data_IF_531140228157
#
_entry.id   IF_531140228157
#
_cell.length_a   1.000
_cell.length_b   1.000
_cell.length_c   1.000
_cell.angle_alpha   90.00
_cell.angle_beta   90.00
_cell.angle_gamma   90.00
#
_symmetry.space_group_name_H-M   'P 1'
#
loop_
_entity.id
_entity.type
_entity.pdbx_description
1 polymer ?
#
# COMPACT_ATOMS: atom_id res chain seq x y z
N UNK A 1 28.26 5.23 0.88
CA UNK A 1 26.96 5.71 0.29
C UNK A 1 25.96 5.19 1.32
N UNK A 2 25.01 6.51 1.91
CA UNK A 2 24.35 6.43 2.10
C UNK A 2 22.61 5.38 1.61
N UNK A 3 22.76 4.33 2.37
CA UNK A 3 21.26 4.00 2.09
C UNK A 3 19.77 3.86 1.40
N UNK A 4 19.21 4.44 0.43
CA UNK A 4 18.17 4.78 -0.03
C UNK A 4 17.30 4.01 1.01
N UNK A 5 16.15 4.76 1.71
CA UNK A 5 15.02 4.31 2.48
C UNK A 5 13.71 4.30 1.21
N UNK A 6 13.43 2.59 1.26
CA UNK A 6 11.67 2.47 1.01
C UNK A 6 10.76 1.94 1.87
N UNK A 7 10.03 2.49 2.05
CA UNK A 7 8.27 2.42 2.96
C UNK A 7 7.21 1.65 2.72
N UNK A 8 6.94 0.45 2.46
CA UNK A 8 6.14 -0.35 2.36
C UNK A 8 5.00 -0.70 3.12
N UNK A 9 4.04 0.00 2.61
CA UNK A 9 2.35 -0.27 2.96
C UNK A 9 1.82 -1.69 2.79
N UNK A 10 1.20 -2.31 3.39
CA UNK A 10 1.22 -4.07 3.09
C UNK A 10 2.19 -4.72 3.17
N UNK A 11 3.12 -4.68 3.60
CA UNK A 11 4.86 -5.62 3.80
C UNK A 11 4.16 -6.86 4.33
N UNK A 12 3.20 -6.99 5.43
CA UNK A 12 3.10 -8.53 5.94
C UNK A 12 2.25 -9.55 4.71
N UNK A 13 1.71 -8.44 3.57
CA UNK A 13 0.88 -8.89 2.28
C UNK A 13 2.19 -10.13 1.31
N UNK A 14 1.19 -10.51 0.68
CA UNK A 14 2.58 -11.33 -0.57
C UNK A 14 3.07 -10.74 -1.32
N UNK A 15 2.80 -10.05 -2.05
CA UNK A 15 3.93 -8.96 -2.59
C UNK A 15 4.43 -7.68 -1.81
N UNK A 16 4.34 -7.39 -0.64
CA UNK A 16 5.37 -6.71 0.18
C UNK A 16 6.08 -7.39 0.67
N UNK A 17 5.90 -8.86 0.98
CA UNK A 17 6.81 -9.46 1.48
C UNK A 17 8.26 -9.40 1.33
N UNK A 18 7.87 -10.18 -0.39
CA UNK A 18 8.63 -10.47 -1.44
C UNK A 18 9.69 -9.23 -1.41
N UNK A 19 8.86 -8.01 -1.67
CA UNK A 19 9.57 -7.09 -2.29
C UNK A 19 10.44 -6.21 -1.13
N UNK A 20 10.02 -6.73 0.05
CA UNK A 20 11.04 -6.45 1.55
C UNK A 20 11.92 -7.20 1.20
N UNK A 21 12.05 -8.49 0.79
CA UNK A 21 12.90 -9.63 0.98
C UNK A 21 14.11 -8.97 -0.29
N UNK A 22 13.31 -8.33 -1.69
CA UNK A 22 14.29 -7.74 -2.45
C UNK A 22 15.33 -6.52 -2.38
N UNK A 23 14.56 -5.57 -1.85
CA UNK A 23 14.73 -4.02 -1.25
C UNK A 23 15.67 -4.40 -0.35
N UNK A 24 16.12 -5.29 0.66
CA UNK A 24 16.88 -6.00 1.68
C UNK A 24 18.40 -6.27 1.09
N UNK A 25 18.24 -7.12 -0.28
CA UNK A 25 19.00 -7.64 -1.12
C UNK A 25 19.68 -6.56 -2.12
N UNK A 26 19.33 -5.79 -2.50
CA UNK A 26 19.57 -4.57 -3.01
C UNK A 26 19.83 -3.29 -1.94
N UNK A 27 20.08 -3.48 -0.61
CA UNK A 27 20.77 -2.82 0.56
C UNK A 27 20.12 -1.69 0.26
N UNK A 28 18.66 -1.37 0.98
CA UNK A 28 17.96 -0.48 1.20
C UNK A 28 17.59 -0.31 2.30
N UNK A 29 17.71 0.24 2.79
CA UNK A 29 16.89 0.73 4.57
C UNK A 29 15.08 0.26 4.50
N UNK A 30 14.89 -0.77 4.74
CA UNK A 30 13.70 -1.04 4.56
C UNK A 30 12.95 -0.85 5.94
N UNK A 31 11.69 -0.23 5.60
CA UNK A 31 10.69 0.54 6.75
C UNK A 31 9.05 -0.27 6.38
N UNK A 32 8.50 -1.06 6.75
CA UNK A 32 6.86 -1.59 6.35
C UNK A 32 6.36 -0.87 7.36
N UNK A 33 5.01 -0.62 6.66
CA UNK A 33 3.71 -0.07 7.90
C UNK A 33 3.15 -1.01 7.87
N UNK A 34 2.61 -1.70 9.52
CA UNK A 34 1.68 -2.79 9.83
C UNK A 34 0.54 -1.67 10.81
N UNK A 35 -0.78 -2.38 10.38
CA UNK A 35 -1.78 -2.26 11.56
C UNK A 35 -1.24 -2.67 12.46
N UNK A 36 -1.80 -1.92 13.53
CA UNK A 36 -1.48 -1.75 15.58
C UNK A 36 -1.20 -3.42 15.59
N UNK A 37 -2.51 -4.22 15.37
CA UNK A 37 -3.04 -5.52 15.98
C UNK A 37 -2.01 -6.44 15.14
N UNK A 38 -1.22 -6.01 13.97
CA UNK A 38 -0.26 -6.91 13.80
C UNK A 38 1.16 -6.91 14.23
N UNK A 39 1.35 -5.72 15.56
CA UNK A 39 2.50 -5.91 16.72
C UNK A 39 1.97 -6.38 17.85
N UNK A 40 0.81 -6.67 17.88
CA UNK A 40 0.28 -7.24 19.18
C UNK A 40 -0.25 -8.84 18.77
N UNK A 41 -0.02 -9.46 18.17
CA UNK A 41 0.23 -10.77 17.14
C UNK A 41 0.94 -11.04 16.29
N UNK A 42 2.29 -11.19 16.91
CA UNK A 42 3.57 -11.06 15.92
C UNK A 42 3.30 -12.76 15.11
N UNK A 43 2.74 -13.60 15.57
CA UNK A 43 3.04 -15.02 15.58
C UNK A 43 2.03 -15.45 14.08
N UNK A 44 1.02 -14.56 14.27
CA UNK A 44 0.11 -14.78 13.33
C UNK A 44 0.14 -14.21 11.94
N UNK A 45 0.67 -12.71 12.15
CA UNK A 45 0.16 -11.69 11.47
C UNK A 45 1.85 -11.18 11.02
N UNK A 46 2.90 -11.63 11.45
CA UNK A 46 4.14 -11.39 10.77
C UNK A 46 4.73 -12.54 9.83
N UNK A 47 3.91 -13.46 9.72
CA UNK A 47 4.93 -15.06 9.72
C UNK A 47 5.49 -14.88 8.28
N UNK A 48 4.75 -14.42 6.86
CA UNK A 48 5.41 -14.23 6.44
C UNK A 48 6.83 -13.24 5.95
N UNK A 49 6.82 -12.20 6.85
CA UNK A 49 8.32 -11.68 7.15
C UNK A 49 9.06 -12.06 8.18
N UNK A 50 8.46 -12.92 9.22
CA UNK A 50 9.57 -13.82 10.24
C UNK A 50 10.87 -13.80 10.05
N UNK A 51 11.16 -14.50 8.69
CA UNK A 51 12.68 -14.48 8.21
C UNK A 51 13.84 -12.74 8.37
N UNK A 52 13.11 -12.58 7.84
CA UNK A 52 13.57 -10.85 7.19
C UNK A 52 13.23 -9.78 8.27
N UNK A 53 12.48 -10.17 9.69
CA UNK A 53 11.99 -9.07 10.59
C UNK A 53 13.51 -8.23 11.19
N UNK A 54 14.15 -8.88 11.37
CA UNK A 54 15.17 -8.14 12.20
C UNK A 54 15.57 -7.14 11.16
N UNK A 55 15.45 -7.14 9.42
CA UNK A 55 15.67 -6.39 8.43
C UNK A 55 15.19 -5.16 8.45
N UNK A 56 14.03 -5.06 8.66
CA UNK A 56 12.97 -4.17 8.25
C UNK A 56 12.40 -3.26 10.00
N UNK A 57 12.65 -2.04 9.66
CA UNK A 57 11.95 -1.36 10.82
C UNK A 57 10.38 -1.34 11.21
N UNK A 58 9.51 -2.17 11.68
CA UNK A 58 7.97 -1.72 11.41
C UNK A 58 7.79 -0.74 12.18
N UNK A 59 6.42 -0.01 11.79
CA UNK A 59 6.02 0.55 12.22
C UNK A 59 4.27 1.04 12.44
N UNK A 60 3.79 1.22 13.20
CA UNK A 60 2.20 0.71 13.92
C UNK A 60 1.74 2.07 13.07
N UNK A 61 0.61 1.48 12.20
CA UNK A 61 -0.10 2.96 11.41
C UNK A 61 -1.30 2.73 11.01
N UNK A 62 -2.52 3.50 10.79
CA UNK A 62 -3.32 3.27 10.01
C UNK A 62 -3.59 4.00 8.69
N UNK A 63 -3.95 2.95 7.38
CA UNK A 63 -4.60 4.14 6.09
C UNK A 63 -5.66 5.41 6.26
N UNK A 64 -6.18 4.94 7.31
CA UNK A 64 -7.71 5.37 7.42
C UNK A 64 -7.38 6.69 8.67
N UNK A 65 -6.00 6.86 9.06
CA UNK A 65 -5.39 7.66 9.99
C UNK A 65 -4.12 8.39 9.55
N UNK A 66 -4.44 9.67 9.02
CA UNK A 66 -3.85 11.00 8.20
C UNK A 66 -2.71 11.35 9.36
N UNK A 67 -3.12 11.58 10.20
CA UNK A 67 -2.10 11.99 11.38
C UNK A 67 -0.83 10.86 11.63
N UNK A 68 -1.68 9.77 11.16
CA UNK A 68 -0.50 8.27 11.79
C UNK A 68 0.58 8.60 10.48
N UNK A 69 0.09 8.85 9.34
CA UNK A 69 0.68 8.55 7.94
C UNK A 69 1.57 10.26 7.96
N UNK A 70 1.12 10.74 8.21
CA UNK A 70 2.03 12.50 8.27
C UNK A 70 3.11 12.00 9.29
N UNK A 71 3.02 11.26 10.73
CA UNK A 71 3.79 11.18 11.62
C UNK A 71 4.93 10.50 11.10
N UNK A 72 4.92 9.18 10.56
CA UNK A 72 5.62 8.91 9.68
C UNK A 72 6.82 8.54 8.42
N UNK A 73 5.62 9.64 7.57
CA UNK A 73 6.14 10.18 6.09
C UNK A 73 7.50 11.30 6.85
N UNK A 74 6.85 11.98 7.63
CA UNK A 74 7.43 13.28 7.79
C UNK A 74 8.75 13.11 8.87
N UNK A 75 8.93 11.53 9.49
CA UNK A 75 9.88 11.19 10.01
C UNK A 75 11.20 10.18 9.55
N UNK A 76 10.39 9.82 8.52
CA UNK A 76 11.15 9.03 7.73
C UNK A 76 11.85 9.69 6.32
N UNK A 77 11.26 10.05 5.78
CA UNK A 77 11.26 10.95 4.18
C UNK A 77 12.04 9.79 3.68
N UNK A 78 10.70 9.03 3.17
CA UNK A 78 11.67 7.92 2.38
C UNK A 78 12.08 8.22 0.83
N UNK A 79 12.74 7.46 0.42
CA UNK A 79 12.70 8.07 -1.13
C UNK A 79 12.18 7.35 -1.68
N UNK A 80 11.98 6.09 -1.22
CA UNK A 80 10.86 5.40 -2.12
C UNK A 80 9.40 5.01 -1.65
N UNK A 81 7.98 4.81 -1.87
CA UNK A 81 7.02 4.66 -1.23
C UNK A 81 6.40 3.82 -1.95
N UNK A 82 6.07 2.27 -1.36
CA UNK A 82 5.07 2.03 -1.93
C UNK A 82 3.80 0.78 -1.67
N UNK A 83 2.95 1.65 -2.30
CA UNK A 83 1.43 1.18 -1.66
C UNK A 83 0.90 0.38 -2.35
N UNK A 84 1.45 -0.84 -1.44
CA UNK A 84 0.76 -2.66 -1.50
C UNK A 84 -0.55 -2.34 -0.62
N UNK A 85 -1.08 -1.60 0.77
CA UNK A 85 -1.82 -2.16 1.16
C UNK A 85 -3.26 -1.27 1.11
N UNK A 86 -3.90 -2.33 1.41
CA UNK A 86 -5.56 -1.95 0.36
C UNK A 86 -6.40 -3.28 1.59
N UNK A 87 -8.04 -2.60 1.60
CA UNK A 87 -9.08 -3.70 1.58
C UNK A 87 -8.46 -4.42 0.64
N UNK A 88 -8.11 -5.84 0.02
CA UNK A 88 -7.83 -6.17 -0.89
C UNK A 88 -9.08 -7.64 -1.27
N UNK A 89 -8.89 -8.01 0.07
CA UNK A 89 -10.30 -9.13 -0.72
C UNK A 89 -11.77 -9.00 -1.46
N UNK A 90 -11.81 -9.01 -3.11
CA UNK A 90 -12.64 -8.77 -3.65
C UNK A 90 -14.27 -9.15 -3.36
N UNK A 91 -14.63 -10.02 -2.64
CA UNK A 91 -15.89 -10.45 -2.42
C UNK A 91 -16.14 -10.37 -0.96
N UNK A 92 -15.50 -9.69 0.13
CA UNK A 92 -15.60 -9.02 0.93
C UNK A 92 -16.27 -7.64 0.78
N UNK A 93 -15.38 -6.52 -0.44
CA UNK A 93 -15.89 -5.13 -0.86
C UNK A 93 -17.30 -5.51 -0.90
N UNK A 94 -18.31 -6.60 -1.53
CA UNK A 94 -19.57 -6.28 -1.47
C UNK A 94 -20.74 -6.80 -0.37
N UNK A 95 -19.63 -6.86 0.88
CA UNK A 95 -20.54 -7.21 2.16
C UNK A 95 -20.02 -5.84 2.91
N UNK A 96 -18.95 -5.32 2.77
CA UNK A 96 -18.82 -3.60 3.35
C UNK A 96 -18.15 -3.01 2.32
N UNK A 97 -18.93 -1.92 1.66
CA UNK A 97 -18.39 -1.17 0.81
C UNK A 97 -17.86 -0.29 1.17
N UNK A 98 -18.50 0.33 2.06
CA UNK A 98 -17.88 1.38 3.38
C UNK A 98 -16.61 1.54 3.66
N UNK A 99 -15.96 0.49 4.38
CA UNK A 99 -15.07 0.22 5.09
C UNK A 99 -13.96 0.04 3.23
N UNK A 100 -14.73 -0.74 2.28
CA UNK A 100 -13.18 -0.92 0.95
C UNK A 100 -12.96 0.81 0.74
N UNK A 101 -14.20 1.41 0.03
CA UNK A 101 -14.08 2.63 0.06
C UNK A 101 -13.29 3.89 0.73
N UNK A 102 -13.69 3.64 1.94
CA UNK A 102 -13.08 4.66 3.34
C UNK A 102 -11.97 4.39 2.69
N UNK A 103 -11.41 2.93 3.49
CA UNK A 103 -9.94 2.51 3.65
C UNK A 103 -8.68 2.72 2.48
N UNK A 104 -9.37 2.04 1.20
CA UNK A 104 -8.85 2.36 -0.25
C UNK A 104 -9.10 3.58 -0.80
N UNK A 105 -9.39 4.67 -0.91
CA UNK A 105 -9.88 5.76 -1.70
C UNK A 105 -9.01 6.94 -0.34
N UNK A 106 -9.65 7.10 0.72
CA UNK A 106 -9.05 8.39 1.58
C UNK A 106 -7.65 7.83 2.17
N UNK A 107 -7.25 6.54 2.64
CA UNK A 107 -6.29 6.03 3.08
C UNK A 107 -4.79 6.15 1.77
N UNK A 108 -5.28 6.47 0.24
CA UNK A 108 -4.38 6.59 -0.61
C UNK A 108 -4.80 8.24 -0.88
N UNK A 109 -5.36 8.69 -0.09
CA UNK A 109 -5.29 9.79 -0.67
C UNK A 109 -4.73 10.82 0.83
N UNK A 110 -4.69 10.53 1.83
CA UNK A 110 -3.76 10.45 3.10
C UNK A 110 -2.56 11.12 2.41
N UNK A 111 -2.51 9.40 1.97
CA UNK A 111 -0.84 9.29 2.20
C UNK A 111 -0.23 10.06 0.82
N UNK A 112 -0.73 10.05 -0.36
CA UNK A 112 -0.46 11.24 -1.36
C UNK A 112 -0.11 12.19 -0.80
N UNK A 113 -1.30 13.00 -0.03
CA UNK A 113 -1.63 14.28 0.70
C UNK A 113 -0.15 14.69 1.85
N UNK A 114 0.26 13.54 2.53
CA UNK A 114 0.70 13.54 3.24
C UNK A 114 2.55 13.28 2.97
N UNK A 115 2.75 12.87 1.97
CA UNK A 115 3.90 12.48 1.03
C UNK A 115 4.39 13.83 0.16
N UNK A 116 3.44 14.79 -0.58
CA UNK A 116 3.17 16.35 -1.03
C UNK A 116 3.39 17.14 -0.14
N UNK A 117 2.93 17.03 1.01
CA UNK A 117 3.58 18.58 2.01
C UNK A 117 4.84 17.64 2.95
N UNK A 118 5.14 16.94 3.36
CA UNK A 118 6.54 16.88 4.12
C UNK A 118 7.67 15.52 3.15
N UNK A 119 7.15 14.75 2.27
CA UNK A 119 8.08 14.35 1.41
C UNK A 119 8.60 14.34 -0.22
N UNK A 120 8.41 15.65 -0.56
CA UNK A 120 7.69 15.91 -1.71
C UNK A 120 8.63 15.33 -3.10
N UNK A 121 9.57 14.94 -2.60
CA UNK A 121 10.72 13.90 -3.34
C UNK A 121 10.65 12.95 -3.47
N UNK A 122 9.72 12.10 -2.67
CA UNK A 122 9.54 11.11 -2.61
C UNK A 122 8.87 9.98 -3.79
N UNK A 123 9.51 9.08 -4.67
CA UNK A 123 8.91 8.45 -5.27
C UNK A 123 7.53 7.64 -5.10
N UNK A 124 6.48 7.41 -5.96
CA UNK A 124 5.35 6.61 -5.14
C UNK A 124 5.13 5.37 -6.12
N UNK A 125 5.18 4.47 -5.72
CA UNK A 125 4.25 3.49 -6.20
C UNK A 125 2.61 3.18 -6.16
N UNK A 126 1.77 2.93 -6.46
CA UNK A 126 1.15 2.55 -6.30
C UNK A 126 0.24 1.11 -6.92
N UNK A 127 0.25 0.21 -6.31
CA UNK A 127 -0.24 -1.17 -6.60
C UNK A 127 -1.95 -1.50 -6.78
N UNK A 128 -2.29 -0.76 -8.48
CA UNK A 128 -3.52 -0.49 -8.92
C UNK A 128 -3.66 -2.08 -9.42
N UNK A 129 -5.14 -2.61 -9.61
CA UNK A 129 -5.51 -3.65 -10.38
C UNK A 129 -6.12 -4.23 -11.38
N UNK A 130 -6.65 -5.10 -12.01
CA UNK A 130 -6.99 -5.65 -13.24
C UNK A 130 -8.73 -5.22 -12.88
N UNK A 131 -9.15 -5.01 -12.27
CA UNK A 131 -10.26 -5.63 -11.04
C UNK A 131 -11.51 -3.62 -11.43
N UNK A 132 -10.10 -2.80 -11.92
CA UNK A 132 -10.13 -1.79 -12.70
C UNK A 132 -10.64 -1.58 -14.11
N UNK A 133 -10.56 -2.46 -15.14
CA UNK A 133 -11.20 -3.08 -16.46
C UNK A 133 -12.60 -3.24 -16.38
N UNK A 134 -12.78 -4.25 -14.86
CA UNK A 134 -13.92 -4.94 -14.52
C UNK A 134 -15.02 -5.46 -16.29
N UNK A 135 -16.36 -4.83 -16.59
CA UNK A 135 -16.27 -5.77 -17.75
C UNK A 135 -16.14 -4.68 -18.96
N UNK A 136 -15.12 -5.62 -19.65
CA UNK A 136 -14.20 -4.90 -20.76
C UNK A 136 -14.85 -5.47 -21.80
N UNK A 137 -14.51 -4.39 -22.60
CA UNK A 137 -15.36 -4.67 -24.31
C UNK A 137 -14.21 -5.20 -25.36
N UNK A 138 -13.09 -5.96 -24.79
CA UNK A 138 -12.52 -6.20 -25.84
C UNK A 138 -11.26 -7.08 -25.04
N UNK A 139 -11.21 -8.75 -25.41
CA UNK A 139 -10.21 -9.55 -25.17
C UNK A 139 -8.78 -9.13 -24.32
N UNK A 140 -8.19 -8.48 -25.04
CA UNK A 140 -7.05 -7.57 -24.44
C UNK A 140 -6.88 -6.30 -23.69
N UNK A 141 -6.58 -6.24 -22.72
CA UNK A 141 -6.54 -4.53 -22.34
C UNK A 141 -5.01 -3.76 -22.50
N UNK A 142 -5.13 -2.32 -22.65
CA UNK A 142 -4.06 -1.73 -23.11
C UNK A 142 -4.07 -0.35 -21.88
N UNK A 143 -3.20 0.56 -22.28
CA UNK A 143 -3.18 1.67 -21.59
C UNK A 143 -4.13 2.77 -22.39
N UNK A 144 -5.43 2.42 -23.07
CA UNK A 144 -6.18 2.63 -23.89
C UNK A 144 -7.55 2.92 -23.37
N UNK A 145 -7.63 1.46 -22.86
CA UNK A 145 -9.00 0.07 -22.07
C UNK A 145 -9.48 1.16 -21.21
N UNK A 146 -11.23 1.32 -21.24
CA UNK A 146 -11.25 2.15 -20.73
C UNK A 146 -11.69 1.20 -19.43
N UNK A 147 -11.48 1.92 -17.94
CA UNK A 147 -12.24 1.60 -16.75
C UNK A 147 -13.28 1.44 -16.69
N UNK A 148 -14.17 0.04 -16.30
CA UNK A 148 -15.11 -0.51 -16.01
C UNK A 148 -15.79 -1.14 -14.92
N UNK A 149 -15.14 -0.73 -13.39
CA UNK A 149 -15.18 -1.52 -12.62
C UNK A 149 -16.55 -1.63 -12.26
N UNK A 150 -16.61 -3.38 -11.61
CA UNK A 150 -17.85 -3.84 -10.94
C UNK A 150 -17.97 -3.99 -10.01
N UNK A 151 -17.20 -3.72 -9.00
CA UNK A 151 -17.19 -3.89 -7.42
C UNK A 151 -16.58 -2.41 -6.20
N UNK A 152 -16.66 -2.23 -5.28
CA UNK A 152 -16.37 -1.18 -4.56
C UNK A 152 -14.98 -1.27 -4.75
N UNK A 153 -14.23 -2.47 -4.55
CA UNK A 153 -12.85 -2.71 -4.64
C UNK A 153 -12.21 -1.68 -5.89
N UNK A 154 -12.67 -2.40 -7.23
CA UNK A 154 -12.74 -2.19 -8.70
C UNK A 154 -12.27 -0.60 -8.54
N UNK A 155 -13.67 0.03 -8.07
CA UNK A 155 -13.99 1.35 -8.07
C UNK A 155 -13.21 1.96 -7.45
N UNK A 156 -12.53 1.70 -5.96
CA UNK A 156 -11.63 2.44 -5.04
C UNK A 156 -10.21 2.49 -5.42
N UNK A 157 -9.88 1.24 -6.56
CA UNK A 157 -8.71 1.50 -7.19
C UNK A 157 -8.80 2.23 -8.47
N UNK A 158 -9.67 2.43 -9.64
CA UNK A 158 -9.83 3.45 -10.22
C UNK A 158 -9.70 4.73 -9.79
N UNK A 159 -10.26 5.27 -8.75
CA UNK A 159 -10.38 6.22 -7.25
C UNK A 159 -8.62 6.74 -7.40
N UNK A 160 -8.13 5.72 -6.72
CA UNK A 160 -6.73 5.72 -6.59
C UNK A 160 -6.08 6.20 -7.56
N UNK A 161 -6.32 5.59 -9.00
CA UNK A 161 -5.26 5.82 -9.67
C UNK A 161 -5.40 7.00 -10.30
N UNK A 162 -6.76 8.14 -10.09
CA UNK A 162 -7.11 9.08 -10.77
C UNK A 162 -6.23 10.40 -9.77
N UNK A 163 -6.19 9.84 -8.32
CA UNK A 163 -4.82 10.83 -7.50
C UNK A 163 -4.07 11.13 -7.57
#
# INVERSE_FOLDING_TARGET
MIKKIALIFGVTGQDGSYLAEFLINKNYNVHGLVRRVALEDETHRLWRIKNIKKNIILHGASLESYASLVKIINKIKPNEVYHLGAQSYVSYSFEDEFSTLNTNINGTHFLLSAIKDFSPKTKFYFAASSEMFGKVDQSYQNERTRFHPRSAYGISKVAGFEL
#
